data_IF_988799469036
#
_entry.id   IF_988799469036
#
_cell.length_a   1.000
_cell.length_b   1.000
_cell.length_c   1.000
_cell.angle_alpha   90.00
_cell.angle_beta   90.00
_cell.angle_gamma   90.00
#
_symmetry.space_group_name_H-M   'P 1'
#
loop_
_entity.id
_entity.type
_entity.pdbx_description
1 polymer ?
#
# COMPACT_ATOMS: atom_id res chain seq x y z
N UNK A 1 -42.11 20.97 14.16
CA UNK A 1 -41.78 20.16 14.29
C UNK A 1 -40.57 19.57 14.10
N UNK A 2 -39.60 19.06 14.49
CA UNK A 2 -37.90 19.08 14.49
C UNK A 2 -37.45 18.86 13.37
N UNK A 3 -36.68 20.16 13.06
CA UNK A 3 -35.18 19.49 12.29
C UNK A 3 -34.61 19.02 13.42
N UNK A 4 -34.19 17.90 12.71
CA UNK A 4 -32.96 17.30 13.61
C UNK A 4 -31.50 17.46 12.59
N UNK A 5 -30.52 18.62 12.72
CA UNK A 5 -29.42 18.66 12.35
C UNK A 5 -28.36 17.47 11.48
N UNK A 6 -28.99 16.89 10.67
CA UNK A 6 -27.80 15.88 9.86
C UNK A 6 -26.45 15.95 10.55
N UNK A 7 -25.86 14.57 11.39
CA UNK A 7 -24.64 14.78 11.88
C UNK A 7 -23.48 14.62 10.23
N UNK A 8 -22.68 15.59 10.21
CA UNK A 8 -21.88 15.54 8.83
C UNK A 8 -20.88 14.29 9.17
N UNK A 9 -20.79 13.23 7.86
CA UNK A 9 -20.00 12.06 7.84
C UNK A 9 -18.84 12.35 7.60
N UNK A 10 -17.81 12.51 8.60
CA UNK A 10 -16.20 12.59 8.50
C UNK A 10 -15.83 11.13 8.17
N UNK A 11 -14.77 10.93 6.46
CA UNK A 11 -14.26 10.35 6.75
C UNK A 11 -12.77 10.64 6.99
N UNK A 12 -12.17 9.06 7.66
CA UNK A 12 -10.13 9.36 8.28
C UNK A 12 -9.69 8.73 7.26
N UNK A 13 -8.64 9.15 6.11
CA UNK A 13 -7.50 8.40 5.24
C UNK A 13 -6.63 8.51 6.54
N UNK A 14 -5.71 7.51 6.25
CA UNK A 14 -3.88 8.08 6.29
C UNK A 14 -2.77 7.51 5.12
N UNK A 15 -2.42 7.86 4.58
CA UNK A 15 -1.20 7.33 4.00
C UNK A 15 0.18 8.02 4.42
N UNK A 16 1.05 6.57 4.58
CA UNK A 16 1.96 6.75 4.99
C UNK A 16 3.18 7.56 3.65
N UNK A 17 4.15 8.35 4.14
CA UNK A 17 5.04 8.42 2.99
C UNK A 17 4.67 9.58 2.26
N UNK A 18 4.24 10.57 2.82
CA UNK A 18 3.63 11.82 1.62
C UNK A 18 4.93 12.39 1.58
N UNK A 19 5.83 12.80 0.69
CA UNK A 19 6.95 13.85 0.55
C UNK A 19 6.83 13.94 -0.54
N UNK A 20 6.91 13.35 -1.70
CA UNK A 20 6.71 12.88 -3.33
C UNK A 20 6.15 11.90 -3.81
N UNK A 21 5.84 11.96 -5.51
CA UNK A 21 5.16 10.96 -5.89
C UNK A 21 4.27 10.35 -5.67
N UNK A 22 3.92 9.01 -5.39
CA UNK A 22 2.90 8.64 -5.60
C UNK A 22 2.05 8.65 -3.91
N UNK A 23 2.25 8.65 -2.78
CA UNK A 23 1.77 8.79 -1.67
C UNK A 23 1.12 10.22 -1.86
N UNK A 24 1.84 11.16 -2.34
CA UNK A 24 1.50 12.79 -2.79
C UNK A 24 0.13 12.99 -3.84
N UNK A 25 0.72 12.16 -5.03
CA UNK A 25 -0.97 11.73 -5.81
C UNK A 25 -1.86 11.19 -5.18
N UNK A 26 -1.84 10.40 -4.57
CA UNK A 26 -2.75 9.30 -3.91
C UNK A 26 -3.85 10.35 -2.80
N UNK A 27 -2.62 10.88 -2.04
CA UNK A 27 -3.92 12.60 -1.43
C UNK A 27 -4.49 13.52 -1.76
N UNK A 28 -4.15 13.88 -3.14
CA UNK A 28 -4.45 14.55 -3.98
C UNK A 28 -5.73 13.81 -4.69
N UNK A 29 -5.74 12.74 -5.88
CA UNK A 29 -6.40 12.54 -5.95
C UNK A 29 -8.31 11.66 -5.50
N UNK A 30 -7.26 11.26 -4.31
CA UNK A 30 -8.73 10.88 -2.88
C UNK A 30 -9.70 12.16 -2.57
N UNK A 31 -8.71 13.57 -2.74
CA UNK A 31 -9.74 15.01 -2.08
C UNK A 31 -10.32 15.05 -3.52
N UNK A 32 -10.14 15.05 -4.75
CA UNK A 32 -10.53 15.88 -5.96
C UNK A 32 -11.94 14.40 -6.47
N UNK A 33 -11.51 12.71 -5.76
CA UNK A 33 -12.68 12.26 -6.57
C UNK A 33 -13.83 12.31 -4.88
N UNK A 34 -13.20 12.24 -4.37
CA UNK A 34 -14.16 12.74 -2.90
C UNK A 34 -14.85 13.95 -3.20
N UNK A 35 -14.42 15.44 -3.86
CA UNK A 35 -15.03 16.30 -3.75
C UNK A 35 -16.34 15.99 -4.88
N UNK A 36 -15.81 15.28 -5.84
CA UNK A 36 -16.55 15.41 -7.20
C UNK A 36 -17.76 14.17 -6.71
N UNK A 37 -17.69 12.89 -6.22
CA UNK A 37 -18.44 11.53 -5.98
C UNK A 37 -19.39 11.69 -4.56
N UNK A 38 -18.64 12.55 -3.31
CA UNK A 38 -19.58 12.73 -2.02
C UNK A 38 -20.15 13.45 -1.69
N UNK A 39 -21.31 13.48 -1.24
CA UNK A 39 -22.61 14.84 -1.36
C UNK A 39 -21.69 15.68 -0.26
N UNK A 40 -22.51 17.03 -0.37
CA UNK A 40 -21.97 18.06 0.05
C UNK A 40 -22.04 18.09 2.01
N UNK A 41 -22.66 17.03 2.23
CA UNK A 41 -23.03 16.87 3.86
C UNK A 41 -21.80 15.88 4.49
N UNK A 42 -20.82 15.65 3.52
CA UNK A 42 -19.88 14.66 4.16
C UNK A 42 -18.42 15.38 4.00
N UNK A 43 -17.47 14.99 5.03
CA UNK A 43 -16.03 15.45 4.79
C UNK A 43 -15.61 14.85 5.24
N UNK A 44 -14.19 14.81 4.35
CA UNK A 44 -12.71 13.87 4.34
C UNK A 44 -11.88 14.43 5.26
N UNK A 45 -11.02 13.80 5.82
CA UNK A 45 -10.14 14.52 6.70
C UNK A 45 -8.93 13.64 6.18
N UNK A 46 -7.80 13.74 5.42
CA UNK A 46 -6.68 13.51 5.12
C UNK A 46 -5.49 13.60 6.43
N UNK A 47 -5.58 12.41 7.17
CA UNK A 47 -3.77 12.48 7.74
C UNK A 47 -2.42 11.94 6.49
N UNK A 48 -2.10 12.72 6.05
CA UNK A 48 -0.63 12.66 5.56
C UNK A 48 0.36 12.40 6.70
N UNK A 49 1.19 11.52 6.72
CA UNK A 49 2.33 11.12 6.94
C UNK A 49 3.48 11.58 6.33
N UNK A 50 4.84 12.29 6.76
CA UNK A 50 6.18 12.43 6.03
C UNK A 50 7.00 11.89 7.50
N UNK A 51 8.21 12.27 7.09
CA UNK A 51 9.43 11.97 7.65
C UNK A 51 9.62 12.83 8.99
N UNK A 52 9.30 13.95 8.27
CA UNK A 52 9.44 15.39 9.16
C UNK A 52 9.01 16.64 9.03
N UNK A 53 8.45 17.05 10.07
CA UNK A 53 7.90 18.20 10.47
C UNK A 53 7.84 19.43 9.02
N UNK A 54 9.59 19.67 8.73
CA UNK A 54 9.33 20.54 7.45
C UNK A 54 8.68 19.76 6.67
N UNK A 55 8.50 18.49 6.04
CA UNK A 55 8.34 18.32 5.11
C UNK A 55 7.03 17.77 5.02
N UNK A 56 6.03 17.88 6.04
CA UNK A 56 4.75 17.58 6.94
C UNK A 56 4.24 19.65 6.27
N UNK A 57 5.31 20.32 6.38
CA UNK A 57 4.70 21.72 6.04
C UNK A 57 5.00 22.34 4.92
N UNK A 58 5.27 21.64 3.93
CA UNK A 58 5.97 21.48 2.16
C UNK A 58 5.06 21.09 1.40
N UNK A 59 4.62 19.67 1.99
CA UNK A 59 3.45 19.00 1.55
C UNK A 59 2.28 19.49 2.04
N UNK A 60 2.17 19.97 2.98
CA UNK A 60 0.35 20.72 3.49
C UNK A 60 0.44 21.65 2.24
N UNK A 61 1.90 22.53 2.34
CA UNK A 61 1.46 23.71 1.55
C UNK A 61 1.01 24.04 -0.32
N UNK A 62 1.89 22.30 -0.56
CA UNK A 62 1.46 21.69 -1.95
C UNK A 62 0.09 21.28 -1.88
N UNK A 63 -0.51 20.23 -0.48
CA UNK A 63 -2.04 19.86 -1.00
C UNK A 63 -2.75 21.04 -1.24
N UNK A 64 -2.73 22.21 -0.31
CA UNK A 64 -4.05 23.14 -0.10
C UNK A 64 -3.62 24.42 -1.39
N UNK A 65 -2.51 24.15 -2.09
CA UNK A 65 -2.36 24.63 -3.32
C UNK A 65 -3.05 23.82 -4.58
N UNK A 66 -2.98 22.48 -4.45
CA UNK A 66 -3.59 21.61 -5.55
C UNK A 66 -5.36 21.56 -5.34
N UNK A 67 -6.21 21.67 -4.08
CA UNK A 67 -7.43 22.28 -3.50
C UNK A 67 -8.00 23.34 -3.73
N UNK A 68 -7.09 24.55 -3.84
CA UNK A 68 -7.49 25.43 -4.41
C UNK A 68 -7.71 25.43 -5.98
N UNK A 69 -6.57 24.45 -6.63
CA UNK A 69 -6.86 24.44 -8.29
C UNK A 69 -7.99 23.77 -8.62
N UNK A 70 -8.20 22.47 -8.13
CA UNK A 70 -9.36 21.54 -8.11
C UNK A 70 -10.89 22.65 -7.45
N UNK A 71 -11.04 23.27 -6.68
CA UNK A 71 -11.98 23.89 -5.86
C UNK A 71 -12.20 25.23 -7.49
N UNK A 72 -11.23 26.03 -7.83
CA UNK A 72 -11.53 26.36 -9.07
C UNK A 72 -11.94 25.84 -10.13
N UNK A 73 -11.43 24.88 -10.06
CA UNK A 73 -12.05 24.06 -11.70
C UNK A 73 -13.45 23.48 -12.06
N UNK A 74 -13.77 23.04 -10.43
CA UNK A 74 -15.14 22.35 -10.07
C UNK A 74 -16.35 23.45 -9.85
N UNK A 75 -15.82 24.69 -9.13
CA UNK A 75 -17.11 25.63 -9.01
C UNK A 75 -16.23 26.82 -9.12
N UNK A 76 -15.46 27.46 -9.87
CA UNK A 76 -15.24 28.64 -10.12
C UNK A 76 -14.00 29.18 -9.12
N UNK A 77 -14.12 31.09 -8.71
CA UNK A 77 -13.59 31.28 -8.09
C UNK A 77 -14.37 31.08 -6.39
N UNK A 78 -15.54 31.32 -6.42
CA UNK A 78 -15.84 30.57 -4.64
C UNK A 78 -16.00 29.64 -4.24
N UNK A 79 -15.58 28.62 -5.12
CA UNK A 79 -16.02 27.27 -4.69
C UNK A 79 -14.26 26.94 -3.80
N UNK A 80 -13.83 27.79 -3.51
CA UNK A 80 -12.63 27.54 -2.35
C UNK A 80 -13.05 27.33 -0.88
N UNK A 81 -14.33 28.06 -0.42
CA UNK A 81 -14.80 28.13 0.34
C UNK A 81 -15.41 26.79 1.38
N UNK A 82 -16.28 26.25 -0.26
CA UNK A 82 -17.26 25.23 -0.38
C UNK A 82 -15.90 23.81 -0.26
N UNK A 83 -14.67 23.68 -0.63
CA UNK A 83 -13.82 22.83 -0.89
C UNK A 83 -13.37 22.82 0.21
N UNK A 84 -13.04 23.55 1.35
CA UNK A 84 -12.22 24.18 2.76
C UNK A 84 -13.22 23.63 3.63
N UNK A 85 -14.17 23.95 3.47
CA UNK A 85 -15.63 23.13 4.49
C UNK A 85 -15.40 21.59 4.28
N UNK A 86 -14.81 20.39 3.27
CA UNK A 86 -15.38 19.53 3.41
C UNK A 86 -13.91 18.59 3.69
N UNK A 87 -12.82 19.30 3.38
CA UNK A 87 -11.55 19.05 3.58
C UNK A 87 -11.11 19.30 4.49
N UNK A 88 -10.10 18.56 5.48
CA UNK A 88 -9.07 18.62 6.56
C UNK A 88 -8.17 17.69 6.30
N UNK A 89 -6.92 18.50 6.37
CA UNK A 89 -5.60 18.28 6.19
C UNK A 89 -4.97 18.00 7.93
N UNK A 90 -4.57 17.05 8.22
CA UNK A 90 -3.83 16.86 9.41
C UNK A 90 -2.78 16.28 9.19
N UNK A 91 -1.39 17.13 9.31
CA UNK A 91 0.34 16.59 9.03
C UNK A 91 0.45 15.59 10.50
N UNK A 92 0.69 14.24 9.87
CA UNK A 92 1.64 13.21 10.91
C UNK A 92 3.28 13.19 10.55
N UNK A 93 3.88 12.63 11.27
CA UNK A 93 5.28 12.34 11.31
C UNK A 93 5.44 10.64 11.39
N UNK A 94 5.85 9.84 10.83
CA UNK A 94 6.41 8.61 11.39
C UNK A 94 7.55 8.25 10.44
N UNK A 95 8.44 7.62 10.61
CA UNK A 95 9.70 6.45 10.13
C UNK A 95 8.90 5.02 10.76
N UNK A 96 8.90 4.68 9.30
CA UNK A 96 8.69 3.41 9.76
C UNK A 96 9.74 2.48 9.46
N UNK A 97 11.14 2.93 9.34
CA UNK A 97 12.39 2.21 9.53
C UNK A 97 12.77 2.74 10.74
N UNK A 98 11.96 3.02 12.15
CA UNK A 98 12.21 3.42 13.58
C UNK A 98 10.92 2.72 13.90
N UNK A 99 10.94 1.54 14.63
CA UNK A 99 9.67 0.78 15.19
C UNK A 99 9.29 2.26 16.57
N UNK A 100 10.04 2.75 17.04
CA UNK A 100 9.39 3.65 18.26
C UNK A 100 8.78 4.74 17.23
N UNK A 101 9.34 4.90 16.50
CA UNK A 101 8.43 6.56 15.87
C UNK A 101 7.35 5.72 15.61
N UNK A 102 6.95 4.76 14.98
CA UNK A 102 5.66 3.81 14.80
C UNK A 102 5.10 3.77 15.89
N UNK A 103 5.79 3.60 16.92
CA UNK A 103 4.68 3.24 17.85
C UNK A 103 4.23 5.03 18.36
N UNK A 104 4.63 5.84 18.41
CA UNK A 104 4.71 7.23 18.94
C UNK A 104 3.53 7.76 18.22
N UNK A 105 3.65 8.03 17.16
CA UNK A 105 2.85 7.97 15.63
C UNK A 105 1.19 7.38 16.35
N UNK A 106 1.38 6.13 15.74
CA UNK A 106 0.17 5.36 16.58
C UNK A 106 -0.57 5.62 18.05
N UNK A 107 -0.04 6.25 18.96
CA UNK A 107 -0.23 6.83 20.54
C UNK A 107 -0.92 8.14 20.24
N UNK A 108 -0.19 8.85 19.24
CA UNK A 108 -1.00 10.11 19.20
C UNK A 108 -1.99 10.27 18.38
N UNK A 109 -2.10 9.25 17.29
CA UNK A 109 -3.52 9.09 16.11
C UNK A 109 -4.48 8.66 17.12
N UNK A 110 -4.80 7.07 17.80
CA UNK A 110 -5.46 7.16 18.73
C UNK A 110 -5.67 7.55 19.90
N UNK A 111 -4.99 8.46 20.21
CA UNK A 111 -5.67 9.92 21.15
C UNK A 111 -6.48 10.85 20.73
N UNK A 112 -6.38 11.44 19.82
CA UNK A 112 -6.79 12.29 18.97
C UNK A 112 -7.20 12.01 18.14
N UNK A 113 -7.84 10.97 17.10
CA UNK A 113 -8.55 10.74 16.30
C UNK A 113 -10.00 9.94 16.63
N UNK A 114 -10.96 10.30 16.39
CA UNK A 114 -12.15 9.79 16.51
C UNK A 114 -12.31 8.28 16.08
N UNK A 115 -12.03 7.87 15.05
CA UNK A 115 -12.35 6.88 14.32
C UNK A 115 -10.73 7.17 12.93
N UNK A 116 -10.81 5.56 12.16
CA UNK A 116 -10.23 5.66 11.02
C UNK A 116 -11.08 4.80 10.08
N UNK A 117 -11.30 5.46 8.98
CA UNK A 117 -12.48 4.84 8.26
C UNK A 117 -10.81 3.87 6.56
N UNK A 118 -9.82 4.60 6.50
CA UNK A 118 -9.24 3.92 5.51
C UNK A 118 -7.83 4.24 6.00
N UNK A 119 -6.76 2.96 5.94
CA UNK A 119 -5.29 3.19 6.23
C UNK A 119 -4.46 2.87 4.63
N UNK A 120 -4.02 3.46 4.03
CA UNK A 120 -3.47 3.42 2.93
C UNK A 120 -1.73 3.33 3.51
N UNK A 121 -1.58 1.97 3.26
CA UNK A 121 0.18 1.60 3.38
C UNK A 121 0.82 1.73 2.26
N UNK A 122 1.44 2.62 2.18
CA UNK A 122 2.01 3.09 0.48
C UNK A 122 3.70 3.25 0.76
N UNK A 123 4.11 3.93 1.59
CA UNK A 123 5.52 4.59 1.83
C UNK A 123 6.34 2.95 1.51
N UNK A 124 7.43 3.14 0.80
CA UNK A 124 8.19 2.05 0.55
C UNK A 124 9.64 2.49 -0.04
N UNK A 125 10.71 2.02 -0.24
CA UNK A 125 12.21 1.74 -0.43
C UNK A 125 12.31 1.02 -1.45
N UNK A 126 13.16 0.61 -2.72
CA UNK A 126 13.60 -0.37 -3.43
C UNK A 126 14.29 -0.59 -3.31
N UNK A 127 15.55 -0.04 -2.59
CA UNK A 127 17.08 -0.24 -2.12
C UNK A 127 17.92 -0.43 -3.72
N UNK A 128 17.45 0.12 -4.68
CA UNK A 128 18.00 0.26 -6.02
C UNK A 128 19.48 0.70 -5.77
N UNK A 129 20.85 -0.06 -6.03
CA UNK A 129 22.14 0.81 -5.58
C UNK A 129 22.64 1.38 -7.43
N UNK A 130 21.86 0.99 -8.18
CA UNK A 130 22.48 1.29 -9.97
C UNK A 130 21.45 0.74 -10.65
N UNK A 131 22.27 0.88 -11.81
CA UNK A 131 21.45 0.14 -13.29
C UNK A 131 22.75 -0.23 -13.70
N UNK A 132 22.60 -1.12 -14.66
CA UNK A 132 23.37 -1.65 -15.78
C UNK A 132 23.10 -0.90 -16.72
N UNK A 133 23.50 0.05 -17.33
CA UNK A 133 23.13 0.81 -18.73
C UNK A 133 22.97 -0.05 -19.95
N UNK A 134 23.89 -0.71 -19.97
CA UNK A 134 24.21 -1.39 -21.39
C UNK A 134 23.12 -2.31 -21.54
N UNK A 135 22.94 -3.39 -20.28
CA UNK A 135 21.68 -4.28 -20.60
C UNK A 135 20.52 -3.46 -20.73
N UNK A 136 20.55 -2.67 -19.67
CA UNK A 136 19.41 -1.44 -19.71
C UNK A 136 18.79 -1.29 -21.20
N UNK A 137 19.67 -0.88 -21.92
CA UNK A 137 19.07 0.05 -23.22
C UNK A 137 18.95 -1.33 -24.08
N UNK A 138 19.89 -2.70 -24.25
CA UNK A 138 19.54 -3.80 -24.79
C UNK A 138 17.95 -4.47 -24.59
N UNK A 139 17.70 -4.76 -23.34
CA UNK A 139 16.90 -5.02 -23.17
C UNK A 139 15.54 -4.18 -23.61
N UNK A 140 15.37 -2.40 -23.50
CA UNK A 140 14.46 -1.82 -23.70
C UNK A 140 14.30 -2.18 -25.45
N UNK A 141 15.49 -2.22 -25.81
CA UNK A 141 15.23 -2.20 -27.40
C UNK A 141 14.73 -3.49 -27.88
N UNK A 142 15.06 -4.58 -26.97
CA UNK A 142 14.57 -5.58 -27.78
C UNK A 142 13.36 -6.44 -27.01
N UNK A 143 12.86 -5.69 -25.81
CA UNK A 143 11.60 -6.06 -25.20
C UNK A 143 10.95 -5.32 -24.49
N UNK A 144 10.75 -3.64 -25.45
CA UNK A 144 10.31 -3.17 -24.24
C UNK A 144 9.47 -3.00 -23.60
N UNK A 145 8.46 -3.71 -23.76
CA UNK A 145 6.90 -3.74 -22.45
C UNK A 145 7.75 -4.69 -21.36
N UNK A 146 8.31 -5.45 -21.62
CA UNK A 146 8.50 -6.70 -20.64
C UNK A 146 9.85 -5.65 -19.45
N UNK A 147 10.63 -5.37 -20.61
CA UNK A 147 11.88 -4.47 -19.86
C UNK A 147 11.45 -3.32 -18.95
N UNK A 148 10.57 -2.66 -18.97
CA UNK A 148 9.98 -1.80 -18.55
C UNK A 148 8.69 -1.96 -17.19
N UNK A 149 8.34 -3.22 -17.32
CA UNK A 149 7.38 -3.38 -16.98
C UNK A 149 8.21 -4.54 -15.38
N UNK A 150 9.32 -5.18 -15.69
CA UNK A 150 9.62 -5.61 -14.88
C UNK A 150 11.39 -5.38 -15.01
N UNK A 151 11.86 -4.24 -14.22
CA UNK A 151 13.21 -4.14 -14.74
C UNK A 151 14.28 -4.66 -13.86
N UNK A 152 13.99 -5.60 -12.81
CA UNK A 152 14.93 -6.58 -11.65
C UNK A 152 16.30 -7.10 -12.44
N UNK A 153 15.86 -7.24 -13.79
CA UNK A 153 17.23 -7.95 -14.54
C UNK A 153 18.17 -6.98 -14.93
N UNK A 154 17.89 -5.72 -14.81
CA UNK A 154 18.96 -4.93 -15.02
C UNK A 154 19.48 -3.93 -13.87
N UNK A 155 18.69 -3.82 -12.86
CA UNK A 155 19.02 -3.16 -11.34
C UNK A 155 19.64 -3.53 -10.63
N UNK A 156 20.55 -2.96 -10.00
CA UNK A 156 21.78 -3.62 -9.24
C UNK A 156 21.13 -2.81 -7.24
N UNK A 157 20.91 -4.23 -6.86
CA UNK A 157 20.76 -3.75 -5.38
C UNK A 157 21.41 -4.52 -4.06
N UNK A 158 22.18 -3.74 -2.88
CA UNK A 158 22.84 -4.41 -1.95
C UNK A 158 21.99 -5.95 -1.20
N UNK A 159 22.97 -7.13 -0.74
CA UNK A 159 22.15 -8.15 -0.07
C UNK A 159 22.43 -7.46 1.40
N UNK A 160 21.11 -8.03 2.46
CA UNK A 160 21.94 -7.64 3.31
C UNK A 160 21.59 -6.11 3.91
N UNK A 161 21.29 -5.56 3.51
CA UNK A 161 20.87 -4.68 3.89
C UNK A 161 20.50 -3.87 5.26
N UNK A 162 21.06 -4.02 6.13
CA UNK A 162 20.54 -3.99 7.66
C UNK A 162 19.98 -2.82 7.94
N UNK A 163 18.65 -2.62 8.62
CA UNK A 163 17.97 -1.08 9.11
C UNK A 163 19.24 -0.59 10.63
N UNK A 164 18.96 0.69 10.88
CA UNK A 164 19.42 1.26 12.46
C UNK A 164 19.17 0.11 13.16
N UNK A 165 19.97 -0.02 14.65
CA UNK A 165 19.41 -0.30 15.72
C UNK A 165 18.34 0.81 16.35
N UNK A 166 17.66 -0.43 16.53
CA UNK A 166 16.06 -0.07 16.91
C UNK A 166 15.70 0.50 18.86
N UNK A 167 16.74 -0.13 19.44
CA UNK A 167 16.61 -0.28 20.36
C UNK A 167 18.31 -0.30 20.95
N UNK A 168 18.34 0.07 22.72
CA UNK A 168 19.59 -0.57 23.44
C UNK A 168 19.43 -1.61 24.26
N UNK A 169 18.63 -2.40 23.54
CA UNK A 169 19.06 -4.07 23.91
C UNK A 169 19.30 -4.73 23.26
N UNK A 170 20.32 -5.63 24.46
CA UNK A 170 21.59 -6.55 23.92
C UNK A 170 21.07 -7.83 23.04
N UNK A 171 19.77 -8.17 23.45
CA UNK A 171 18.80 -9.51 22.48
C UNK A 171 18.33 -8.25 21.22
N UNK A 172 18.66 -7.40 20.89
CA UNK A 172 17.71 -7.07 19.90
C UNK A 172 18.00 -8.21 18.62
N UNK A 173 17.04 -8.57 17.21
CA UNK A 173 17.52 -9.13 16.80
C UNK A 173 17.53 -8.81 15.38
N UNK A 174 18.30 -8.75 14.33
CA UNK A 174 18.40 -8.03 12.82
C UNK A 174 17.41 -7.56 12.45
N UNK A 175 17.93 -6.90 12.01
CA UNK A 175 15.95 -6.29 10.90
C UNK A 175 16.66 -5.65 9.33
N UNK A 176 15.53 -6.26 8.82
CA UNK A 176 16.33 -5.97 7.06
C UNK A 176 16.01 -4.59 6.60
N UNK A 177 16.27 -3.58 6.33
CA UNK A 177 15.76 -2.20 5.89
C UNK A 177 14.95 -2.63 4.96
N UNK A 178 14.77 -3.13 3.78
CA UNK A 178 13.82 -2.83 2.91
C UNK A 178 12.57 -3.62 3.44
N UNK A 179 12.49 -4.80 4.06
CA UNK A 179 11.72 -5.46 4.93
C UNK A 179 11.06 -4.41 5.47
N UNK A 180 11.52 -3.65 6.47
CA UNK A 180 10.92 -2.68 7.76
C UNK A 180 10.23 -1.77 6.98
N UNK A 181 10.86 -1.12 6.25
CA UNK A 181 10.03 0.04 5.68
C UNK A 181 9.32 0.02 4.47
N UNK A 182 8.97 -1.73 3.63
CA UNK A 182 8.04 -2.19 3.16
C UNK A 182 6.86 -2.95 3.85
N UNK A 183 6.90 -3.52 4.76
CA UNK A 183 6.59 -4.48 5.07
C UNK A 183 5.93 -4.37 6.64
N UNK A 184 7.48 -4.57 7.42
CA UNK A 184 7.03 -4.32 9.45
C UNK A 184 6.54 -3.69 9.60
N UNK A 185 7.13 -2.44 9.30
CA UNK A 185 6.92 -0.71 10.26
C UNK A 185 5.09 -0.53 9.62
N UNK A 186 4.90 -0.65 8.58
CA UNK A 186 3.37 -1.29 7.89
C UNK A 186 2.58 -1.98 8.87
N UNK A 187 2.92 -3.36 9.18
CA UNK A 187 2.34 -4.39 10.22
C UNK A 187 2.52 -4.00 11.57
N UNK A 188 3.23 -3.33 12.41
CA UNK A 188 2.86 -2.84 13.01
C UNK A 188 2.02 -1.68 13.65
N UNK A 189 2.48 -0.59 12.76
CA UNK A 189 1.78 0.55 12.70
C UNK A 189 -0.41 -0.17 12.47
N UNK A 190 -0.55 -0.89 11.62
CA UNK A 190 -2.09 -1.13 11.46
C UNK A 190 -2.36 -2.23 12.93
N UNK A 191 -1.27 -2.70 13.41
CA UNK A 191 -2.01 -3.07 14.23
C UNK A 191 -2.32 -2.61 15.47
N UNK A 192 -0.98 -1.53 15.56
CA UNK A 192 -1.67 -0.27 16.73
C UNK A 192 -2.72 0.58 16.25
N UNK A 193 -3.26 0.49 15.30
CA UNK A 193 -4.12 1.38 14.85
C UNK A 193 -5.62 0.68 15.04
N UNK A 194 -5.41 -0.45 15.41
CA UNK A 194 -6.92 -1.13 15.09
C UNK A 194 -8.12 -0.41 16.21
N UNK A 195 -7.78 -0.31 17.48
CA UNK A 195 -8.58 0.32 18.12
C UNK A 195 -9.30 1.63 17.65
N UNK A 196 -9.22 2.61 16.61
CA UNK A 196 -9.23 3.32 16.12
C UNK A 196 -10.15 2.85 14.31
N UNK A 197 -9.79 2.35 13.92
CA UNK A 197 -10.28 1.77 12.74
C UNK A 197 -11.57 0.65 13.11
N UNK A 198 -11.22 -0.23 14.15
CA UNK A 198 -12.54 -1.36 14.67
C UNK A 198 -13.67 -0.11 15.14
N UNK A 199 -13.43 1.29 15.43
CA UNK A 199 -14.86 2.52 15.25
C UNK A 199 -14.92 3.01 13.86
N UNK A 200 -14.50 3.00 13.23
CA UNK A 200 -15.04 3.25 11.62
C UNK A 200 -16.34 3.13 11.09
N UNK A 201 -17.00 4.06 10.68
CA UNK A 201 -18.45 4.17 10.26
C UNK A 201 -18.55 4.03 8.75
N UNK A 202 -17.43 3.69 8.26
CA UNK A 202 -17.18 2.81 7.29
C UNK A 202 -17.22 1.04 7.46
N UNK A 203 -18.54 0.65 7.83
CA UNK A 203 -18.08 -0.83 7.99
C UNK A 203 -18.07 -2.21 6.91
N UNK A 204 -16.81 -2.41 6.95
CA UNK A 204 -15.40 -2.49 7.64
C UNK A 204 -14.70 -1.59 7.60
N UNK A 205 -13.66 -1.13 8.32
CA UNK A 205 -12.60 0.17 7.70
C UNK A 205 -12.03 -0.84 6.52
N UNK A 206 -11.09 0.06 5.90
CA UNK A 206 -10.67 -0.56 5.03
C UNK A 206 -8.84 -0.38 5.27
N UNK A 207 -8.04 -0.87 4.94
CA UNK A 207 -6.79 -1.67 5.07
C UNK A 207 -6.00 -1.93 3.55
N UNK A 208 -5.30 -0.88 3.02
CA UNK A 208 -5.09 -0.98 1.66
C UNK A 208 -3.14 -1.07 1.36
N UNK A 209 -3.39 -2.22 1.55
CA UNK A 209 -1.82 -2.52 1.25
C UNK A 209 -0.98 -2.29 -0.34
N UNK A 210 0.23 -1.45 -0.57
CA UNK A 210 0.69 -1.44 -1.69
C UNK A 210 1.72 -1.94 -2.34
N UNK A 211 2.04 -3.25 -3.08
CA UNK A 211 2.09 -4.26 -3.60
C UNK A 211 3.31 -3.35 -4.83
N UNK A 212 3.68 -4.42 -5.68
CA UNK A 212 4.12 -4.29 -7.00
C UNK A 212 4.19 -5.24 -8.21
N UNK A 213 4.26 -4.92 -9.28
CA UNK A 213 4.38 -5.63 -10.09
C UNK A 213 5.54 -6.36 -10.52
N UNK A 214 6.81 -6.40 -9.80
CA UNK A 214 7.72 -6.68 -9.41
C UNK A 214 7.93 -7.97 -8.27
N UNK A 215 6.51 -7.90 -7.60
CA UNK A 215 6.47 -9.43 -6.70
C UNK A 215 6.61 -10.40 -7.22
N UNK A 216 7.67 -11.26 -7.04
CA UNK A 216 7.93 -12.72 -7.60
C UNK A 216 8.63 -13.47 -6.58
N UNK A 217 7.70 -14.46 -6.69
CA UNK A 217 8.69 -15.59 -5.72
C UNK A 217 9.76 -16.32 -6.32
N UNK A 218 10.62 -15.98 -7.00
CA UNK A 218 12.16 -15.99 -7.43
C UNK A 218 13.13 -16.09 -6.72
N UNK A 219 13.15 -14.57 -5.57
CA UNK A 219 13.53 -14.10 -4.92
C UNK A 219 13.21 -14.15 -3.16
N UNK A 220 12.05 -14.66 -3.12
CA UNK A 220 11.35 -14.87 -1.88
C UNK A 220 12.01 -16.57 -1.07
N UNK A 221 11.75 -16.29 0.35
CA UNK A 221 12.38 -17.70 1.25
C UNK A 221 11.72 -17.27 1.97
N UNK A 222 10.62 -18.27 3.24
CA UNK A 222 9.89 -18.63 4.28
C UNK A 222 10.94 -18.09 5.19
N UNK A 223 12.58 -18.54 4.94
CA UNK A 223 13.23 -18.54 5.93
C UNK A 223 14.05 -17.18 5.89
N UNK A 224 13.77 -16.72 4.83
CA UNK A 224 14.84 -15.05 4.46
C UNK A 224 13.30 -14.35 4.09
N UNK A 225 12.38 -13.97 5.37
CA UNK A 225 11.22 -13.13 5.08
C UNK A 225 11.78 -11.51 5.25
N UNK A 226 12.67 -11.37 5.73
CA UNK A 226 13.38 -10.21 5.84
C UNK A 226 13.86 -9.48 4.13
N UNK A 227 14.44 -10.49 3.80
CA UNK A 227 14.94 -11.05 2.59
C UNK A 227 16.93 -10.16 2.77
N UNK A 228 17.53 -10.43 4.01
CA UNK A 228 18.53 -10.63 4.34
C UNK A 228 19.58 -11.02 3.18
N UNK A 229 19.24 -12.06 2.56
CA UNK A 229 20.11 -13.42 1.62
C UNK A 229 19.99 -13.25 0.05
N UNK A 230 19.65 -11.74 -0.24
CA UNK A 230 18.85 -12.08 -1.59
C UNK A 230 19.36 -10.14 -2.35
N UNK A 231 19.99 -9.96 -3.13
CA UNK A 231 19.87 -8.66 -3.64
C UNK A 231 19.08 -8.07 -4.10
N UNK A 232 17.49 -8.46 -4.51
CA UNK A 232 16.58 -8.29 -4.91
C UNK A 232 15.17 -8.27 -3.52
N UNK A 233 15.52 -8.04 -2.65
CA UNK A 233 14.99 -7.87 -1.47
C UNK A 233 13.77 -6.78 -1.23
N UNK A 234 13.65 -6.19 -2.20
CA UNK A 234 12.45 -6.07 -2.64
C UNK A 234 11.18 -6.60 -3.29
N UNK A 235 11.87 -6.96 -4.40
CA UNK A 235 10.96 -7.92 -4.80
C UNK A 235 10.04 -9.24 -3.67
N UNK A 236 11.30 -9.58 -3.13
CA UNK A 236 10.82 -10.61 -1.99
C UNK A 236 9.82 -10.24 -0.91
N UNK A 237 10.43 -9.03 -0.17
CA UNK A 237 9.18 -8.39 0.64
C UNK A 237 8.13 -8.04 0.00
N UNK A 238 8.22 -7.73 -1.30
CA UNK A 238 6.60 -7.33 -2.44
C UNK A 238 6.10 -8.58 -2.33
N UNK A 239 6.36 -9.55 -2.44
CA UNK A 239 5.72 -11.21 -2.88
C UNK A 239 5.34 -11.28 -1.38
N UNK A 240 6.00 -11.18 0.07
CA UNK A 240 5.72 -11.16 1.33
C UNK A 240 4.17 -10.59 1.63
N UNK A 241 4.23 -9.53 0.82
CA UNK A 241 2.59 -8.38 1.01
C UNK A 241 1.64 -8.99 0.30
N UNK A 242 1.98 -9.70 -0.50
CA UNK A 242 1.39 -10.30 -1.86
C UNK A 242 0.71 -12.00 -1.12
N UNK A 243 1.80 -12.71 -0.47
CA UNK A 243 1.37 -13.71 0.70
C UNK A 243 0.22 -13.52 1.72
N UNK A 244 1.21 -12.37 2.42
CA UNK A 244 0.16 -11.77 3.93
C UNK A 244 -1.37 -12.03 3.61
N UNK A 245 -1.24 -11.04 2.66
CA UNK A 245 -2.59 -9.85 2.31
C UNK A 245 -3.66 -11.14 1.52
N UNK A 246 -2.99 -11.87 0.85
CA UNK A 246 -3.67 -13.01 -0.60
C UNK A 246 -4.87 -14.26 0.62
N UNK A 247 -3.39 -14.28 1.63
CA UNK A 247 -4.39 -15.66 2.15
C UNK A 247 -4.77 -14.93 3.68
N UNK A 248 -4.74 -13.94 3.89
CA UNK A 248 -5.57 -13.44 4.91
C UNK A 248 -6.62 -13.95 5.29
N UNK A 249 -7.72 -14.15 4.67
CA UNK A 249 -9.42 -14.31 4.34
C UNK A 249 -9.37 -15.94 4.88
N UNK A 250 -8.02 -16.99 4.15
CA UNK A 250 -8.00 -18.27 4.40
C UNK A 250 -8.12 -18.77 5.85
N UNK A 251 -9.16 -19.43 6.03
CA UNK A 251 -8.71 -20.57 7.49
C UNK A 251 -7.67 -20.74 7.90
N UNK A 252 -6.19 -21.28 7.06
CA UNK A 252 -5.09 -21.71 6.95
C UNK A 252 -4.38 -20.69 7.89
N UNK A 253 -4.35 -19.32 7.52
CA UNK A 253 -3.84 -18.10 8.45
C UNK A 253 -4.75 -17.67 9.49
N UNK A 254 -5.57 -17.77 9.58
CA UNK A 254 -6.76 -16.65 10.95
C UNK A 254 -6.32 -17.12 12.24
N UNK A 255 -5.52 -18.44 12.23
CA UNK A 255 -4.68 -18.28 13.80
C UNK A 255 -3.85 -17.71 14.12
N UNK A 256 -3.12 -16.80 13.01
CA UNK A 256 -2.06 -15.50 13.52
C UNK A 256 -2.76 -14.31 12.94
N UNK A 257 -3.53 -14.37 11.79
CA UNK A 257 -3.76 -13.10 11.20
C UNK A 257 -5.19 -12.67 11.77
N UNK A 258 -5.72 -13.34 12.68
CA UNK A 258 -6.97 -13.23 13.59
C UNK A 258 -6.24 -12.23 14.94
N UNK A 259 -5.36 -12.99 15.37
CA UNK A 259 -4.21 -12.79 16.68
C UNK A 259 -3.84 -11.34 16.51
N UNK A 260 -3.01 -11.02 15.30
CA UNK A 260 -2.78 -9.79 14.38
C UNK A 260 -3.94 -8.86 14.04
N UNK A 261 -4.86 -8.93 13.42
CA UNK A 261 -6.10 -8.42 13.73
C UNK A 261 -7.36 -7.93 14.91
N UNK A 262 -6.38 -8.29 16.23
CA UNK A 262 -7.35 -8.00 17.53
C UNK A 262 -6.30 -6.62 17.89
N UNK A 263 -6.96 -5.80 18.69
CA UNK A 263 -7.02 -4.46 18.88
C UNK A 263 -5.90 -4.89 19.71
N UNK A 264 -4.89 -3.78 19.87
CA UNK A 264 -3.23 -3.98 20.96
C UNK A 264 -3.09 -3.70 22.45
N UNK A 265 -2.91 -4.33 22.97
CA UNK A 265 -3.03 -4.06 24.10
C UNK A 265 -1.73 -3.17 24.84
N UNK A 266 -1.31 -2.39 23.83
CA UNK A 266 -0.02 -1.65 24.05
C UNK A 266 -0.42 -0.79 24.72
N UNK A 267 0.46 0.32 25.95
CA UNK A 267 0.12 1.23 26.67
C UNK A 267 -0.70 2.57 25.58
N UNK A 268 -1.66 3.69 25.72
CA UNK A 268 -2.12 4.15 25.05
C UNK A 268 -2.67 3.52 23.49
N UNK A 269 -2.93 2.48 23.16
CA UNK A 269 -3.34 1.72 22.01
C UNK A 269 -4.24 0.94 22.19
N UNK A 270 -5.12 0.91 23.45
CA UNK A 270 -5.90 -0.28 24.23
C UNK A 270 -7.62 0.03 23.36
N UNK A 271 -8.32 -0.43 23.66
CA UNK A 271 -9.56 -0.31 23.24
C UNK A 271 -10.70 -0.54 24.68
N UNK A 272 -11.52 0.58 25.12
CA UNK A 272 -12.43 0.93 25.58
C UNK A 272 -13.54 0.61 25.18
N UNK A 273 -13.94 -0.24 24.06
CA UNK A 273 -14.52 0.17 22.77
C UNK A 273 -15.78 -1.15 22.84
N UNK A 274 -16.89 -0.86 23.48
CA UNK A 274 -18.10 -2.24 23.51
C UNK A 274 -18.23 -2.58 21.97
N UNK A 275 -17.84 -2.38 20.90
CA UNK A 275 -18.14 -2.76 19.59
C UNK A 275 -16.93 -2.87 18.94
N UNK A 276 -16.36 -3.92 18.36
CA UNK A 276 -14.71 -3.69 17.63
C UNK A 276 -15.35 -4.35 15.77
N UNK A 277 -15.52 -3.67 15.22
CA UNK A 277 -15.06 -4.22 13.65
C UNK A 277 -14.08 -4.77 13.01
N UNK A 278 -13.90 -5.73 12.74
CA UNK A 278 -12.49 -6.59 12.01
C UNK A 278 -12.63 -4.87 10.53
N UNK A 279 -11.15 -4.96 10.13
CA UNK A 279 -10.90 -4.27 8.64
C UNK A 279 -10.98 -4.91 7.77
N UNK A 280 -11.50 -5.04 6.53
CA UNK A 280 -10.93 -5.82 5.73
C UNK A 280 -9.74 -5.50 5.02
N UNK A 281 -8.40 -5.92 4.41
CA UNK A 281 -7.55 -5.38 3.55
C UNK A 281 -7.27 -5.58 2.57
N UNK A 282 -6.97 -5.38 1.90
CA UNK A 282 -7.11 -5.30 0.14
C UNK A 282 -5.61 -5.01 -0.21
N UNK A 283 -5.25 -5.55 -1.45
CA UNK A 283 -3.78 -5.16 -1.71
C UNK A 283 -4.01 -4.48 -3.04
N UNK A 284 -3.03 -3.79 -3.73
CA UNK A 284 -3.01 -2.65 -4.40
C UNK A 284 -1.94 -2.54 -5.02
N UNK A 285 -1.53 -2.24 -6.53
CA UNK A 285 -0.62 -1.56 -6.86
C UNK A 285 -0.53 -0.45 -7.79
N UNK A 286 0.69 0.65 -7.92
CA UNK A 286 0.47 1.21 -8.64
C UNK A 286 0.39 1.37 -10.64
N UNK A 287 0.48 0.22 -10.76
CA UNK A 287 1.44 0.31 -11.96
C UNK A 287 2.86 0.34 -12.50
N UNK A 288 2.81 1.17 -13.22
CA UNK A 288 4.41 1.39 -13.83
C UNK A 288 3.90 3.16 -14.02
N UNK A 289 4.64 4.29 -12.77
CA UNK A 289 4.24 5.53 -13.12
C UNK A 289 5.59 6.23 -12.50
N UNK A 290 6.17 7.41 -13.04
CA UNK A 290 7.23 8.44 -12.71
C UNK A 290 7.50 8.78 -11.24
N UNK A 291 8.45 7.88 -10.40
CA UNK A 291 8.26 8.28 -8.89
C UNK A 291 9.55 8.05 -8.51
N UNK A 292 10.02 8.70 -7.90
CA UNK A 292 11.75 9.27 -7.25
C UNK A 292 11.79 7.72 -6.41
N UNK A 293 11.49 6.44 -7.09
CA UNK A 293 11.84 5.16 -6.24
C UNK A 293 13.23 4.62 -6.90
N UNK A 294 13.32 5.38 -8.36
CA UNK A 294 14.81 5.13 -9.13
C UNK A 294 15.21 6.27 -8.93
N UNK A 295 16.22 6.64 -8.36
CA UNK A 295 16.85 8.10 -8.50
C UNK A 295 17.49 8.45 -9.93
N UNK A 296 16.91 8.78 -10.58
CA UNK A 296 17.71 9.18 -11.86
C UNK A 296 17.62 10.61 -12.06
N UNK A 297 18.75 10.85 -13.06
CA UNK A 297 18.68 12.59 -13.79
C UNK A 297 17.80 12.60 -14.15
N UNK A 298 17.37 14.28 -14.13
CA UNK A 298 16.55 14.77 -14.94
C UNK A 298 15.76 14.32 -16.62
N UNK A 299 17.26 14.41 -16.98
CA UNK A 299 16.86 14.02 -18.87
C UNK A 299 16.76 12.44 -18.97
N UNK A 300 17.17 11.71 -18.16
CA UNK A 300 16.63 10.30 -17.80
C UNK A 300 14.99 9.68 -17.29
N UNK A 301 14.72 10.71 -16.51
CA UNK A 301 13.20 10.70 -15.96
C UNK A 301 12.25 11.01 -17.01
N UNK A 302 12.45 11.98 -17.98
CA UNK A 302 11.84 12.61 -19.35
C UNK A 302 12.11 11.22 -20.31
N UNK A 303 13.25 10.77 -20.79
CA UNK A 303 13.45 9.38 -21.90
C UNK A 303 12.70 7.94 -21.34
N UNK A 304 12.42 8.04 -19.57
CA UNK A 304 11.68 6.89 -18.83
C UNK A 304 10.19 7.08 -19.02
N UNK A 305 9.72 8.59 -19.06
CA UNK A 305 8.35 8.45 -19.58
C UNK A 305 8.33 8.62 -21.03
N UNK A 306 8.92 9.14 -21.75
CA UNK A 306 8.72 8.91 -23.27
C UNK A 306 9.21 6.82 -23.69
N UNK A 307 9.76 6.75 -23.33
CA UNK A 307 9.77 4.72 -23.42
C UNK A 307 8.43 4.33 -22.80
N UNK A 308 7.89 4.65 -21.72
CA UNK A 308 6.70 4.58 -21.23
C UNK A 308 5.43 4.42 -21.42
N UNK A 309 5.50 5.90 -22.28
CA UNK A 309 3.76 6.18 -23.23
C UNK A 309 4.34 5.11 -24.67
N UNK A 310 5.50 4.56 -25.24
CA UNK A 310 5.74 4.09 -26.18
C UNK A 310 5.01 2.48 -25.58
N UNK A 311 5.62 2.18 -24.53
CA UNK A 311 5.03 0.31 -23.75
C UNK A 311 3.39 0.58 -23.91
N UNK A 312 3.00 2.07 -23.63
CA UNK A 312 1.58 2.03 -23.08
C UNK A 312 0.99 2.19 -24.89
N UNK A 313 1.45 2.95 -25.48
CA UNK A 313 1.17 2.70 -26.91
C UNK A 313 1.16 0.90 -27.70
N UNK A 314 1.75 0.21 -27.17
CA UNK A 314 1.88 -0.96 -27.70
C UNK A 314 1.07 -2.20 -26.97
N UNK A 315 0.14 -1.47 -26.24
CA UNK A 315 -0.77 -2.15 -25.58
C UNK A 315 -0.52 -2.40 -24.22
N UNK A 316 0.34 -2.09 -23.52
CA UNK A 316 0.67 -2.44 -22.18
C UNK A 316 -0.32 -1.38 -21.30
N UNK A 317 -0.93 -2.49 -20.31
CA UNK A 317 -1.98 -1.82 -19.59
C UNK A 317 -1.57 -1.08 -17.77
N UNK A 318 -0.49 -1.64 -17.87
CA UNK A 318 0.09 -0.98 -16.47
C UNK A 318 0.83 0.16 -16.80
N UNK A 319 1.16 0.42 -17.93
CA UNK A 319 2.14 2.01 -17.99
C UNK A 319 1.45 2.94 -17.94
N UNK A 320 1.13 3.63 -16.63
CA UNK A 320 0.07 4.88 -16.72
C UNK A 320 0.68 5.74 -16.51
N UNK A 321 2.10 5.48 -16.50
CA UNK A 321 3.41 6.75 -16.32
C UNK A 321 3.19 7.93 -15.88
N UNK A 322 1.97 8.66 -14.73
CA UNK A 322 2.21 10.01 -13.88
C UNK A 322 1.20 8.90 -12.61
N UNK A 323 2.10 9.88 -11.30
CA UNK A 323 2.06 9.10 -10.11
C UNK A 323 0.33 9.76 -9.92
N UNK A 324 -0.96 10.32 -10.45
CA UNK A 324 -2.11 10.50 -9.97
C UNK A 324 -2.85 9.35 -10.84
N UNK A 325 -2.19 9.19 -11.99
CA UNK A 325 -3.24 7.94 -12.39
C UNK A 325 -2.62 6.77 -11.91
N UNK A 326 -1.20 6.50 -11.63
CA UNK A 326 -0.53 5.31 -10.64
C UNK A 326 -1.69 5.41 -8.96
N UNK A 327 -2.39 6.43 -8.55
CA UNK A 327 -2.81 6.20 -7.32
C UNK A 327 -4.40 5.76 -7.63
N UNK A 328 -4.59 5.59 -8.99
CA UNK A 328 -5.86 5.06 -9.00
C UNK A 328 -6.94 4.03 -8.95
N UNK A 329 -6.05 2.50 -8.56
CA UNK A 329 -6.95 1.69 -8.17
C UNK A 329 -6.73 2.05 -6.47
N UNK A 330 -5.83 2.49 -5.66
CA UNK A 330 -5.73 2.98 -4.61
C UNK A 330 -6.81 3.66 -4.14
N UNK A 331 -7.15 4.48 -4.74
CA UNK A 331 -8.25 5.26 -4.32
C UNK A 331 -9.72 4.62 -5.06
N UNK A 332 -9.59 3.89 -5.67
CA UNK A 332 -10.86 3.27 -6.17
C UNK A 332 -11.00 1.98 -5.17
N UNK A 333 -10.15 1.59 -4.43
CA UNK A 333 -10.58 0.73 -3.17
C UNK A 333 -10.79 1.77 -2.00
N UNK A 334 -10.29 2.67 -1.98
CA UNK A 334 -10.46 3.57 -0.61
C UNK A 334 -12.28 4.19 -0.71
N UNK A 335 -12.84 4.76 -1.84
CA UNK A 335 -14.10 5.78 -2.27
C UNK A 335 -14.86 4.94 -2.59
N UNK A 336 -14.87 3.74 -3.56
CA UNK A 336 -15.67 2.84 -3.89
C UNK A 336 -16.84 2.46 -2.74
N UNK A 337 -18.33 2.61 -3.21
CA UNK A 337 -18.81 1.55 -2.30
C UNK A 337 -19.12 -0.02 -2.23
N UNK A 338 -18.84 -0.40 -1.17
CA UNK A 338 -19.00 -1.62 -0.37
C UNK A 338 -19.51 -2.56 -1.95
N UNK A 339 -20.49 -2.47 -2.19
CA UNK A 339 -21.04 -3.11 -3.19
C UNK A 339 -20.20 -3.44 -4.44
N UNK A 340 -19.77 -2.26 -4.59
CA UNK A 340 -18.88 -1.89 -6.15
C UNK A 340 -17.79 -3.00 -5.91
N UNK A 341 -17.22 -3.15 -4.48
CA UNK A 341 -15.83 -3.90 -4.56
C UNK A 341 -16.12 -5.06 -4.39
N UNK A 342 -17.36 -5.60 -3.78
CA UNK A 342 -17.84 -6.82 -3.51
C UNK A 342 -18.08 -7.22 -4.95
N UNK A 343 -19.04 -6.58 -5.84
CA UNK A 343 -19.17 -6.99 -7.11
C UNK A 343 -18.20 -7.19 -7.97
N UNK A 344 -16.68 -6.80 -7.51
CA UNK A 344 -15.97 -7.18 -8.68
C UNK A 344 -15.18 -8.07 -8.12
N UNK A 345 -15.53 -8.56 -6.56
CA UNK A 345 -14.54 -9.73 -6.59
C UNK A 345 -15.47 -11.29 -6.67
N UNK A 346 -16.58 -10.84 -6.60
CA UNK A 346 -17.82 -11.99 -6.41
C UNK A 346 -17.33 -12.93 -7.53
N UNK A 347 -17.12 -12.44 -8.96
CA UNK A 347 -16.87 -13.61 -10.07
C UNK A 347 -16.23 -14.73 -9.85
N UNK A 348 -14.95 -13.76 -9.23
CA UNK A 348 -13.74 -14.89 -8.41
C UNK A 348 -14.41 -16.10 -7.72
N UNK A 349 -14.82 -15.37 -6.20
CA UNK A 349 -15.00 -16.25 -5.71
C UNK A 349 -16.55 -17.22 -5.88
N UNK A 350 -16.83 -17.23 -6.59
CA UNK A 350 -18.30 -18.05 -7.50
C UNK A 350 -17.02 -18.96 -8.53
N UNK A 351 -15.77 -18.33 -8.72
CA UNK A 351 -15.16 -19.61 -9.55
C UNK A 351 -14.05 -20.36 -8.68
N UNK A 352 -14.30 -20.25 -7.43
CA UNK A 352 -13.77 -20.75 -6.20
C UNK A 352 -11.98 -20.28 -6.36
N UNK A 353 -11.84 -18.79 -6.97
CA UNK A 353 -10.97 -18.44 -6.13
C UNK A 353 -10.69 -17.21 -4.53
N UNK A 354 -10.27 -16.04 -4.30
CA UNK A 354 -10.31 -15.27 -3.52
C UNK A 354 -9.76 -14.04 -3.60
N UNK A 355 -9.26 -13.20 -3.13
CA UNK A 355 -8.79 -12.36 -3.16
C UNK A 355 -7.93 -11.72 -4.60
N UNK A 356 -8.74 -11.02 -5.39
CA UNK A 356 -7.56 -10.48 -6.24
C UNK A 356 -6.56 -8.77 -5.79
N UNK A 357 -5.52 -9.05 -6.85
CA UNK A 357 -4.46 -8.04 -6.32
C UNK A 357 -5.15 -6.56 -7.40
N UNK A 358 -5.00 -5.71 -6.94
CA UNK A 358 -6.21 -4.40 -7.72
C UNK A 358 -5.07 -3.56 -8.10
N UNK A 359 -4.66 -3.13 -9.78
CA UNK A 359 -3.99 -2.87 -9.91
C UNK A 359 -4.36 -1.24 -10.91
N UNK A 360 -3.43 0.08 -10.92
CA UNK A 360 -3.53 0.54 -11.35
C UNK A 360 -3.23 0.82 -12.99
N UNK A 361 -4.49 0.95 -14.07
CA UNK A 361 -3.97 0.52 -15.28
C UNK A 361 -4.39 1.41 -16.26
N UNK A 362 -4.35 1.79 -17.39
CA UNK A 362 -5.10 2.02 -18.69
C UNK A 362 -4.74 1.47 -19.93
N UNK A 363 -5.78 2.06 -20.75
CA UNK A 363 -5.48 1.58 -21.82
C UNK A 363 -4.56 2.71 -22.67
N UNK A 364 -4.59 1.78 -24.35
CA UNK A 364 -3.26 2.59 -25.42
C UNK A 364 -3.51 3.77 -25.71
N UNK A 365 -4.83 4.63 -25.28
CA UNK A 365 -5.13 5.98 -24.99
C UNK A 365 -4.63 6.87 -23.63
N UNK A 366 -4.14 6.10 -22.91
CA UNK A 366 -4.38 6.70 -21.24
C UNK A 366 -5.72 6.91 -20.38
N UNK A 367 -6.30 6.40 -21.05
CA UNK A 367 -8.09 6.00 -20.34
C UNK A 367 -7.80 5.17 -18.77
N UNK A 368 -7.71 5.87 -17.97
CA UNK A 368 -7.48 5.07 -16.82
C UNK A 368 -8.43 3.57 -16.30
N UNK A 369 -8.33 2.77 -15.82
CA UNK A 369 -8.81 2.04 -15.21
C UNK A 369 -8.45 0.58 -14.55
N UNK A 370 -9.06 -0.16 -13.70
CA UNK A 370 -8.67 -0.55 -11.86
C UNK A 370 -9.06 -2.13 -12.63
N UNK A 371 -7.71 -2.94 -12.61
CA UNK A 371 -7.84 -4.12 -13.45
C UNK A 371 -7.31 -5.39 -11.88
N UNK A 372 -7.53 -6.04 -12.45
CA UNK A 372 -7.14 -7.56 -11.34
C UNK A 372 -5.55 -7.54 -12.02
N UNK A 373 -4.69 -8.08 -10.80
CA UNK A 373 -3.40 -8.76 -11.76
C UNK A 373 -2.99 -9.97 -11.09
N UNK A 374 -2.54 -10.74 -12.59
CA UNK A 374 -1.99 -12.21 -12.31
C UNK A 374 -0.80 -11.89 -10.58
N UNK A 375 -0.86 -13.15 -10.01
CA UNK A 375 0.44 -13.17 -8.77
C UNK A 375 0.69 -14.47 -8.85
N UNK A 376 1.76 -14.35 -8.84
CA UNK A 376 3.00 -15.74 -8.78
C UNK A 376 2.40 -17.30 -7.49
N UNK A 377 1.95 -18.13 -8.26
CA UNK A 377 1.67 -18.97 -7.30
C UNK A 377 -0.10 -18.89 -6.80
N UNK A 378 -0.51 -17.48 -7.11
CA UNK A 378 -1.96 -17.22 -6.82
C UNK A 378 -2.66 -17.28 -8.21
N UNK A 379 -2.24 -16.91 -9.17
CA UNK A 379 -3.22 -16.84 -10.58
C UNK A 379 -3.90 -15.46 -10.69
N UNK A 380 -5.18 -15.39 -11.36
CA UNK A 380 -5.98 -14.52 -11.38
C UNK A 380 -6.94 -14.60 -9.75
N UNK A 381 -6.48 -14.06 -9.08
CA UNK A 381 -8.08 -14.07 -7.50
C UNK A 381 -7.35 -15.27 -6.99
N UNK A 382 -6.77 -16.33 -7.33
CA UNK A 382 -6.45 -17.72 -6.50
C UNK A 382 -7.80 -18.83 -7.69
N UNK A 383 -7.80 -18.46 -8.53
CA UNK A 383 -8.94 -18.99 -9.47
C UNK A 383 -7.90 -20.35 -10.29
N UNK A 384 -8.34 -21.48 -9.76
CA UNK A 384 -7.67 -22.48 -10.70
C UNK A 384 -8.01 -22.56 -12.22
N UNK A 385 -6.50 -22.72 -13.11
CA UNK A 385 -6.65 -22.67 -14.37
C UNK A 385 -6.24 -21.82 -14.64
N UNK A 386 -6.63 -21.21 -16.28
CA UNK A 386 -6.87 -19.76 -17.52
C UNK A 386 -7.20 -18.67 -16.70
N UNK A 387 -6.88 -17.75 -17.46
CA UNK A 387 -7.38 -16.31 -16.91
C UNK A 387 -9.58 -16.66 -17.61
N UNK A 388 -9.91 -16.71 -16.33
CA UNK A 388 -11.64 -16.81 -16.45
C UNK A 388 -12.46 -15.52 -16.94
N UNK A 389 -11.71 -14.40 -17.05
CA UNK A 389 -13.01 -13.51 -17.08
C UNK A 389 -12.14 -12.56 -18.48
N UNK A 390 -12.79 -12.31 -19.37
CA UNK A 390 -12.12 -11.56 -20.66
C UNK A 390 -11.72 -10.58 -20.49
N UNK A 391 -11.21 -9.73 -19.80
CA UNK A 391 -10.62 -8.32 -19.08
C UNK A 391 -9.39 -9.15 -18.77
N UNK A 392 -9.44 -10.50 -18.10
CA UNK A 392 -8.34 -10.86 -17.44
C UNK A 392 -7.25 -11.77 -18.69
N UNK A 393 -7.99 -12.35 -19.61
CA UNK A 393 -7.74 -12.89 -20.94
C UNK A 393 -7.06 -11.92 -21.63
N UNK A 394 -7.50 -11.28 -21.94
CA UNK A 394 -6.88 -10.09 -23.06
C UNK A 394 -5.55 -9.07 -22.39
N UNK A 395 -5.21 -9.09 -20.96
CA UNK A 395 -4.16 -8.95 -20.01
C UNK A 395 -2.61 -9.35 -20.96
N UNK A 396 -1.59 -8.75 -21.09
CA UNK A 396 -0.30 -9.13 -21.44
C UNK A 396 0.27 -10.46 -20.07
N UNK A 397 0.43 -11.24 -19.80
CA UNK A 397 1.48 -12.18 -19.05
C UNK A 397 2.56 -11.72 -18.72
N UNK A 398 3.41 -11.71 -17.89
CA UNK A 398 4.46 -11.95 -17.19
C UNK A 398 4.86 -13.48 -17.98
N UNK A 399 6.12 -13.13 -18.47
CA UNK A 399 7.32 -14.39 -19.29
C UNK A 399 7.30 -15.43 -18.46
N UNK A 400 7.16 -16.51 -18.92
CA UNK A 400 7.26 -17.80 -17.96
C UNK A 400 5.83 -18.10 -17.10
N UNK A 401 5.16 -17.24 -17.15
CA UNK A 401 3.47 -17.34 -16.58
C UNK A 401 3.13 -18.45 -16.87
N UNK A 402 2.69 -19.60 -15.95
CA UNK A 402 1.67 -20.78 -16.40
C UNK A 402 0.82 -20.88 -15.37
N UNK A 403 -0.41 -21.32 -16.22
CA UNK A 403 -1.70 -21.21 -15.84
C UNK A 403 -2.00 -22.35 -14.11
N UNK A 404 -2.43 -21.33 -13.12
CA UNK A 404 -2.05 -21.35 -12.20
C UNK A 404 -3.02 -23.32 -11.57
N UNK A 405 -1.94 -24.04 -10.83
CA UNK A 405 -2.29 -25.55 -10.63
C UNK A 405 -2.40 -25.11 -9.36
N UNK A 406 -3.77 -26.41 -9.11
CA UNK A 406 -4.18 -26.56 -7.37
C UNK A 406 -2.53 -26.67 -6.66
N UNK A 407 -1.65 -27.52 -7.25
CA UNK A 407 -0.43 -28.01 -6.19
C UNK A 407 -0.04 -26.35 -5.68
N UNK A 408 0.08 -25.61 -7.07
CA UNK A 408 1.17 -24.19 -6.39
C UNK A 408 -0.20 -23.24 -5.48
N UNK A 409 -1.50 -23.62 -5.71
CA UNK A 409 -2.50 -22.57 -4.86
C UNK A 409 -2.26 -23.22 -3.89
N UNK A 410 -2.14 -24.70 -3.66
CA UNK A 410 -1.72 -24.82 -2.11
C UNK A 410 -0.44 -24.48 -1.48
N UNK A 411 1.02 -24.64 -2.33
CA UNK A 411 1.87 -24.01 -2.24
C UNK A 411 2.26 -22.66 -1.66
N UNK A 412 1.51 -21.76 -2.22
CA UNK A 412 0.97 -20.26 -1.92
C UNK A 412 0.26 -20.16 -0.60
N UNK A 413 -0.75 -21.14 -0.21
CA UNK A 413 -1.25 -21.07 0.88
C UNK A 413 -0.66 -21.16 1.97
N UNK A 414 0.10 -22.40 1.50
CA UNK A 414 1.29 -23.08 2.59
C UNK A 414 2.23 -22.26 3.37
N UNK A 415 3.05 -21.05 2.34
CA UNK A 415 4.04 -20.24 2.66
C UNK A 415 2.72 -19.34 3.36
N UNK A 416 2.24 -18.70 2.70
CA UNK A 416 0.94 -17.72 3.71
C UNK A 416 1.11 -17.94 4.76
N UNK A 417 0.55 -19.21 5.07
CA UNK A 417 0.24 -19.60 6.67
C UNK A 417 1.96 -19.70 7.33
N UNK A 418 2.39 -20.06 6.98
CA UNK A 418 4.14 -19.76 7.63
C UNK A 418 4.98 -18.34 7.52
N UNK A 419 4.36 -17.50 6.87
CA UNK A 419 4.67 -16.23 6.50
C UNK A 419 3.73 -15.69 7.99
N UNK A 420 2.55 -15.49 7.76
CA UNK A 420 1.97 -15.21 9.14
C UNK A 420 2.27 -15.67 10.30
N UNK A 421 2.65 -16.90 10.56
CA UNK A 421 2.81 -17.42 11.95
C UNK A 421 4.37 -16.77 12.17
N UNK A 422 5.18 -16.53 10.90
CA UNK A 422 6.66 -15.62 11.51
C UNK A 422 6.30 -14.40 11.52
N UNK A 423 5.78 -13.38 11.30
CA UNK A 423 5.23 -11.97 11.59
C UNK A 423 4.88 -12.16 12.69
N UNK A 424 3.81 -12.66 13.15
CA UNK A 424 3.73 -13.27 14.62
C UNK A 424 4.27 -12.51 15.51
N UNK A 425 4.98 -13.97 14.94
CA UNK A 425 6.25 -14.18 16.26
C UNK A 425 7.52 -13.11 16.48
N UNK A 426 7.76 -12.65 15.35
CA UNK A 426 8.45 -11.45 15.07
C UNK A 426 7.53 -9.63 15.74
N UNK A 427 6.46 -9.98 15.59
CA UNK A 427 5.43 -8.88 16.04
C UNK A 427 5.90 -8.68 17.54
N UNK A 428 6.04 -10.12 18.24
CA UNK A 428 5.20 -10.22 20.11
C UNK A 428 6.66 -9.75 20.54
N UNK A 429 7.90 -10.53 19.39
CA UNK A 429 9.15 -10.14 20.27
C UNK A 429 9.32 -8.81 20.01
N UNK A 430 9.54 -8.18 19.27
CA UNK A 430 9.73 -6.48 18.97
C UNK A 430 9.09 -5.66 19.65
N UNK A 431 7.64 -6.10 20.07
CA UNK A 431 6.95 -5.28 21.09
C UNK A 431 6.99 -5.72 22.39
N UNK A 432 7.77 -6.47 22.83
CA UNK A 432 8.28 -6.45 23.99
C UNK A 432 9.69 -5.75 24.43
N UNK A 433 10.61 -6.05 22.90
CA UNK A 433 12.09 -5.46 23.21
C UNK A 433 11.55 -3.70 23.03
N UNK A 434 10.72 -3.39 22.50
CA UNK A 434 10.39 -1.64 22.14
C UNK A 434 9.27 -1.77 23.72
N UNK A 435 8.95 -2.65 24.48
CA UNK A 435 8.49 -1.89 26.07
C UNK A 435 9.36 -1.81 26.72
N UNK A 436 10.03 -2.76 26.99
CA UNK A 436 11.54 -3.00 27.95
C UNK A 436 12.47 -1.47 27.51
N UNK A 437 12.55 -1.07 26.07
CA UNK A 437 13.55 0.04 26.29
C UNK A 437 12.54 1.54 26.28
N UNK A 438 11.27 1.53 26.38
CA UNK A 438 10.56 2.71 27.04
C UNK A 438 10.67 2.69 28.43
N UNK A 439 10.63 1.41 29.35
CA UNK A 439 10.67 1.67 30.18
C UNK A 439 11.89 1.75 30.94
N UNK A 440 12.97 1.80 30.28
CA UNK A 440 14.33 2.17 30.59
C UNK A 440 14.43 3.97 30.56
N UNK A 441 13.97 4.05 29.19
CA UNK A 441 13.89 5.87 28.81
C UNK A 441 13.15 6.50 30.29
N UNK A 442 12.11 5.59 31.01
CA UNK A 442 10.90 6.42 32.46
C UNK A 442 11.95 6.66 33.21
N UNK A 443 13.25 5.20 33.43
CA UNK A 443 13.85 5.51 34.68
C UNK A 443 15.38 6.45 34.77
N UNK A 444 15.55 6.86 33.82
CA UNK A 444 16.35 8.34 33.28
C UNK A 444 16.11 9.40 33.39
#
# INVERSE_FOLDING_TARGET
MAFFPSRKQEQWLTSPGVISGLGFSTCCRLMDEFLVSRPDNQSLTLIFTTRSEKKSNETLAQLKNHLRATAKKLWGLEGLAKAESRITFKPEHVDLCDLLSVRAMARRAVAEIPKLDVLILNAGIAGFTGINWPLAFWCVLTDTIYALTWPARYTYSNVGVMNRKQTSQPDEPPMGKIFCANVFGHYMLTHYLLSVLGKSTLKPARVIWTSSLESTRDFFSVNDMQGLKVAESYQSVKYLTDLLILTEPLSSSAPWADKYLTPSTCSGMDTNAASYTRPKMYLSHPGICSTSIVPLALPLIWSMMFVSWIARLMGSPWHVIDPYSGANATVWLSLSPKSTLDGAEAEYERLGGGKPKWGSACDRLGRQCVASTEVEGWGYAGVVGPAVLEADKSRRRKRGATDLTAEEKSTFVDAGRDCWKQMETLRLRWEDLLSREEANNIKL
#
